data_IF_755937649640
#
_entry.id   IF_755937649640
#
_cell.length_a   1.000
_cell.length_b   1.000
_cell.length_c   1.000
_cell.angle_alpha   90.00
_cell.angle_beta   90.00
_cell.angle_gamma   90.00
#
_symmetry.space_group_name_H-M   'P 1'
#
loop_
_entity.id
_entity.type
_entity.pdbx_description
1 polymer ?
#
# COMPACT_ATOMS: atom_id res chain seq x y z
N UNK A 1 -15.02 -30.86 23.90
CA UNK A 1 -13.60 -30.42 23.13
C UNK A 1 -13.96 -30.59 21.58
N UNK A 2 -14.20 -29.37 20.97
CA UNK A 2 -14.45 -28.82 19.64
C UNK A 2 -13.35 -29.03 18.98
N UNK A 3 -12.61 -30.22 18.25
CA UNK A 3 -11.66 -30.09 17.18
C UNK A 3 -11.92 -29.20 16.10
N UNK A 4 -11.69 -28.35 15.79
CA UNK A 4 -11.76 -27.73 14.54
C UNK A 4 -11.34 -27.95 13.42
N UNK A 5 -11.64 -28.73 12.06
CA UNK A 5 -10.69 -29.75 11.23
C UNK A 5 -10.61 -28.32 10.22
N UNK A 6 -9.41 -27.83 10.45
CA UNK A 6 -8.77 -26.59 9.08
C UNK A 6 -8.93 -27.69 7.84
N UNK A 7 -9.77 -27.36 7.26
CA UNK A 7 -9.58 -27.37 5.26
C UNK A 7 -8.85 -26.26 5.09
N UNK A 8 -7.78 -27.35 3.97
CA UNK A 8 -6.89 -26.44 3.09
C UNK A 8 -7.42 -26.65 1.99
N UNK A 9 -7.73 -25.62 1.39
CA UNK A 9 -8.33 -25.49 -0.08
C UNK A 9 -6.49 -25.22 -0.88
N UNK A 10 -6.55 -25.91 -1.97
CA UNK A 10 -5.81 -25.96 -3.10
C UNK A 10 -5.98 -25.34 -4.15
N UNK A 11 -6.15 -24.08 -4.41
CA UNK A 11 -6.76 -23.23 -5.65
C UNK A 11 -5.27 -23.09 -6.96
N UNK A 12 -5.56 -23.33 -7.65
CA UNK A 12 -4.82 -23.15 -9.19
C UNK A 12 -5.00 -22.12 -9.90
N UNK A 13 -4.66 -21.23 -9.76
CA UNK A 13 -4.94 -19.64 -10.66
C UNK A 13 -3.62 -19.65 -11.75
N UNK A 14 -4.38 -19.95 -12.97
CA UNK A 14 -3.40 -19.25 -14.16
C UNK A 14 -3.92 -17.89 -14.00
N UNK A 15 -2.47 -17.48 -13.88
CA UNK A 15 -2.45 -15.74 -13.99
C UNK A 15 -1.36 -14.95 -14.94
N UNK A 16 -1.55 -14.54 -15.71
CA UNK A 16 -0.49 -13.81 -16.85
C UNK A 16 0.42 -13.06 -16.01
N UNK A 17 1.85 -13.22 -15.91
CA UNK A 17 2.90 -12.45 -15.45
C UNK A 17 3.28 -11.68 -16.70
N UNK A 18 3.69 -10.42 -15.77
CA UNK A 18 4.77 -9.49 -16.69
C UNK A 18 5.95 -9.23 -16.29
N UNK A 19 7.05 -9.33 -16.90
CA UNK A 19 8.32 -8.42 -16.30
C UNK A 19 8.08 -7.23 -16.86
N UNK A 20 8.16 -6.32 -15.12
CA UNK A 20 8.17 -4.82 -15.17
C UNK A 20 8.81 -3.99 -14.33
N UNK A 21 9.33 -2.84 -14.61
CA UNK A 21 10.22 -1.72 -13.39
C UNK A 21 9.22 -1.43 -12.49
N UNK A 22 9.82 -1.29 -10.96
CA UNK A 22 8.87 -0.68 -10.04
C UNK A 22 9.21 0.68 -10.44
N UNK A 23 8.02 1.07 -10.35
CA UNK A 23 7.83 2.92 -10.52
C UNK A 23 8.58 3.30 -9.30
N UNK A 24 8.38 2.84 -8.32
CA UNK A 24 9.19 3.65 -7.21
C UNK A 24 10.82 3.20 -6.87
N UNK A 25 11.05 1.83 -6.65
CA UNK A 25 12.53 1.60 -6.61
C UNK A 25 13.45 1.21 -8.34
N UNK A 26 12.96 1.16 -9.31
CA UNK A 26 13.54 0.72 -10.38
C UNK A 26 13.75 -0.24 -10.68
N UNK A 27 13.91 -1.18 -9.56
CA UNK A 27 14.01 -2.80 -10.05
C UNK A 27 12.70 -3.84 -10.84
N UNK A 28 13.62 -4.56 -11.60
CA UNK A 28 12.69 -5.45 -11.81
C UNK A 28 12.04 -6.47 -11.28
N UNK A 29 10.81 -6.57 -11.45
CA UNK A 29 10.09 -7.66 -11.30
C UNK A 29 9.02 -8.14 -12.05
N UNK A 30 8.16 -9.18 -11.92
CA UNK A 30 7.44 -10.08 -12.14
C UNK A 30 6.06 -9.89 -11.85
N UNK A 31 4.61 -9.17 -12.47
CA UNK A 31 3.56 -8.72 -11.76
C UNK A 31 2.71 -8.61 -12.92
N UNK A 32 1.20 -9.34 -12.03
CA UNK A 32 -0.32 -8.87 -13.06
C UNK A 32 0.36 -7.41 -14.01
N UNK A 33 -0.83 -7.51 -15.34
CA UNK A 33 -1.03 -6.27 -16.06
C UNK A 33 -1.14 -4.84 -15.18
N UNK A 34 -1.78 -5.20 -14.15
CA UNK A 34 -2.12 -3.99 -13.30
C UNK A 34 -0.90 -3.49 -12.10
N UNK A 35 -0.23 -4.52 -12.24
CA UNK A 35 1.11 -4.81 -11.03
C UNK A 35 2.13 -3.22 -11.34
N UNK A 36 2.72 -2.41 -10.26
CA UNK A 36 3.12 -1.11 -10.52
C UNK A 36 4.07 -1.10 -9.94
N UNK A 37 4.51 -2.07 -8.57
CA UNK A 37 5.25 -1.99 -7.62
C UNK A 37 5.94 -3.20 -7.63
N UNK A 38 6.99 -3.70 -7.31
CA UNK A 38 7.72 -5.21 -6.92
C UNK A 38 7.10 -5.81 -5.86
N UNK A 39 6.85 -4.78 -4.78
CA UNK A 39 6.27 -5.52 -3.13
C UNK A 39 5.36 -4.37 -2.58
N UNK A 40 4.93 -5.13 -1.29
CA UNK A 40 4.06 -4.25 -0.73
C UNK A 40 4.61 -2.97 0.06
N UNK A 41 5.52 -3.19 0.27
CA UNK A 41 6.77 -2.15 0.71
C UNK A 41 6.92 -0.90 -0.46
N UNK A 42 7.19 -1.29 -1.25
CA UNK A 42 7.15 0.10 -2.25
C UNK A 42 5.69 0.67 -2.45
N UNK A 43 4.76 -0.09 -2.81
CA UNK A 43 3.20 0.52 -2.65
C UNK A 43 3.25 1.00 -1.60
N UNK A 44 3.77 0.96 -0.63
CA UNK A 44 3.05 1.29 0.66
C UNK A 44 4.05 2.92 0.80
N UNK A 45 5.37 2.83 0.59
CA UNK A 45 6.27 4.15 0.56
C UNK A 45 6.04 5.42 -0.64
N UNK A 46 5.53 4.69 -1.59
CA UNK A 46 4.99 5.17 -2.74
C UNK A 46 3.31 6.14 -2.17
N UNK A 47 2.67 5.31 -1.67
CA UNK A 47 1.24 5.86 -1.19
C UNK A 47 1.55 7.35 -0.26
N UNK A 48 2.68 6.74 0.66
CA UNK A 48 3.13 7.99 1.75
C UNK A 48 3.50 9.13 0.97
N UNK A 49 4.35 8.99 0.03
CA UNK A 49 5.71 9.90 -0.61
C UNK A 49 4.26 10.90 -1.27
N UNK A 50 3.10 10.18 -2.20
CA UNK A 50 1.96 10.96 -2.19
C UNK A 50 1.01 12.02 -1.75
N UNK A 51 0.97 11.38 -0.63
CA UNK A 51 -0.17 11.62 0.25
C UNK A 51 1.09 12.87 1.58
N UNK A 52 2.19 12.90 1.66
CA UNK A 52 2.45 13.37 2.30
C UNK A 52 2.34 14.76 2.95
N UNK A 53 2.20 15.28 1.44
CA UNK A 53 1.89 17.23 1.93
C UNK A 53 0.53 16.86 1.67
N UNK A 54 -0.26 16.68 1.72
CA UNK A 54 -1.91 17.05 2.15
C UNK A 54 -2.25 16.29 3.46
N UNK A 55 -1.31 15.43 3.62
CA UNK A 55 -1.09 14.95 5.38
C UNK A 55 -0.65 15.84 6.15
N UNK A 56 0.29 16.60 5.71
CA UNK A 56 1.00 17.61 6.49
C UNK A 56 0.31 18.66 6.41
N UNK A 57 -0.60 19.50 5.59
CA UNK A 57 -1.35 20.42 5.93
C UNK A 57 -2.26 20.09 6.44
N UNK A 58 -3.10 19.27 6.70
CA UNK A 58 -4.23 19.12 7.28
C UNK A 58 -3.89 18.75 9.13
N UNK A 59 -2.59 18.19 8.85
CA UNK A 59 -1.96 18.43 10.28
C UNK A 59 -2.03 19.64 10.82
N UNK A 60 -1.29 20.95 9.85
CA UNK A 60 -0.95 22.26 10.43
C UNK A 60 -2.18 22.96 10.75
N UNK A 61 -2.88 22.64 10.01
CA UNK A 61 -4.70 23.04 9.73
C UNK A 61 -5.57 22.74 10.97
N UNK A 62 -5.43 21.38 11.73
CA UNK A 62 -5.79 20.84 13.00
C UNK A 62 -5.09 21.87 14.47
N UNK A 63 -4.10 21.79 14.02
CA UNK A 63 -3.04 22.71 14.63
C UNK A 63 -3.59 23.56 15.62
N UNK A 64 -3.82 25.03 14.16
CA UNK A 64 -4.44 26.39 14.13
C UNK A 64 -5.74 26.11 14.74
N UNK A 65 -6.46 25.48 14.53
CA UNK A 65 -8.00 25.60 14.74
C UNK A 65 -8.15 25.01 16.34
N UNK A 66 -7.13 23.96 16.80
CA UNK A 66 -7.62 23.93 18.13
C UNK A 66 -6.71 25.07 18.91
N UNK A 67 -5.69 25.72 18.37
CA UNK A 67 -5.11 26.80 18.88
C UNK A 67 -6.08 27.85 19.09
N UNK A 68 -6.58 28.04 18.14
CA UNK A 68 -7.99 29.41 18.05
C UNK A 68 -9.28 28.88 19.46
N UNK A 69 -9.24 27.91 19.24
CA UNK A 69 -10.30 27.37 19.79
C UNK A 69 -10.17 27.23 21.66
N UNK A 70 -8.56 27.38 21.39
CA UNK A 70 -8.53 27.24 23.12
C UNK A 70 -7.94 29.51 23.70
N UNK A 71 -8.35 30.18 22.82
CA UNK A 71 -8.24 31.52 23.28
C UNK A 71 -9.36 31.67 23.31
#
# INVERSE_FOLDING_TARGET
>A
MNEGKEKVIIVRKRIKVFKKKCVFCGNEFEGTERAIYCSDACRRKGDYERHREERLRKRREKYYRQKQAKQ
#
